data_IF_658862397366
#
_entry.id   IF_658862397366
#
_cell.length_a   1.000
_cell.length_b   1.000
_cell.length_c   1.000
_cell.angle_alpha   90.00
_cell.angle_beta   90.00
_cell.angle_gamma   90.00
#
_symmetry.space_group_name_H-M   'P 1'
#
loop_
_entity.id
_entity.type
_entity.pdbx_description
1 polymer ?
#
# COMPACT_ATOMS: atom_id res chain seq x y z
N UNK A 1 30.20 -33.74 -60.80
CA UNK A 1 30.49 -33.03 -59.96
C UNK A 1 28.68 -32.48 -59.49
N UNK A 2 28.65 -33.23 -58.82
CA UNK A 2 26.53 -32.72 -58.48
C UNK A 2 26.73 -32.20 -57.14
N UNK A 3 26.93 -30.96 -57.07
CA UNK A 3 26.87 -30.34 -55.83
C UNK A 3 25.77 -28.86 -55.89
N UNK A 4 25.13 -28.57 -55.30
CA UNK A 4 24.14 -27.55 -55.04
C UNK A 4 22.69 -27.18 -55.72
N UNK A 5 21.90 -28.37 -55.93
CA UNK A 5 20.71 -27.99 -56.23
C UNK A 5 19.33 -27.96 -54.74
N UNK A 6 20.33 -28.49 -53.41
CA UNK A 6 19.29 -28.71 -52.18
C UNK A 6 19.61 -27.42 -51.31
N UNK A 7 20.17 -26.32 -51.57
CA UNK A 7 20.07 -25.32 -50.90
C UNK A 7 19.12 -23.71 -51.37
N UNK A 8 19.15 -23.74 -52.57
CA UNK A 8 17.60 -23.06 -53.29
C UNK A 8 16.47 -22.65 -53.01
N UNK A 9 16.16 -23.79 -52.04
CA UNK A 9 14.87 -23.74 -51.57
C UNK A 9 14.42 -22.30 -50.95
N UNK A 10 15.33 -22.03 -50.02
CA UNK A 10 15.27 -20.38 -49.37
C UNK A 10 15.23 -19.62 -50.27
N UNK A 11 15.39 -19.34 -51.77
CA UNK A 11 15.74 -18.27 -52.61
C UNK A 11 14.25 -18.30 -53.05
N UNK A 12 14.00 -19.93 -53.63
CA UNK A 12 12.62 -20.22 -54.23
C UNK A 12 11.14 -19.31 -53.41
N UNK A 13 11.28 -19.99 -52.06
CA UNK A 13 10.19 -19.39 -50.92
C UNK A 13 10.38 -18.34 -50.88
N UNK A 14 11.51 -16.80 -50.71
CA UNK A 14 11.60 -16.14 -50.68
C UNK A 14 10.64 -15.07 -52.10
N UNK A 15 11.42 -15.80 -53.31
CA UNK A 15 10.94 -15.38 -54.31
C UNK A 15 9.51 -15.33 -54.83
N UNK A 16 9.00 -16.56 -54.21
CA UNK A 16 7.05 -17.10 -54.54
C UNK A 16 6.24 -16.42 -53.44
N UNK A 17 6.79 -15.81 -52.72
CA UNK A 17 6.07 -14.93 -51.63
C UNK A 17 5.05 -15.91 -50.62
N UNK A 18 5.95 -17.48 -50.86
CA UNK A 18 5.10 -18.12 -49.15
C UNK A 18 5.58 -17.54 -48.04
N UNK A 19 4.13 -17.55 -47.24
CA UNK A 19 4.02 -17.39 -45.68
C UNK A 19 4.64 -18.31 -45.01
N UNK A 20 5.58 -18.36 -44.30
CA UNK A 20 6.04 -19.04 -43.24
C UNK A 20 5.46 -19.70 -42.44
N UNK A 21 5.42 -20.45 -41.77
CA UNK A 21 4.49 -20.32 -40.96
C UNK A 21 5.13 -20.16 -39.69
N UNK A 22 3.99 -19.49 -38.87
CA UNK A 22 4.33 -18.31 -37.62
C UNK A 22 4.72 -17.16 -38.18
N UNK A 23 5.33 -16.49 -38.85
CA UNK A 23 5.42 -15.13 -39.62
C UNK A 23 5.09 -13.95 -38.96
N UNK A 24 3.77 -14.11 -38.27
CA UNK A 24 3.25 -13.13 -37.64
C UNK A 24 3.25 -12.77 -36.21
N UNK A 25 3.97 -13.99 -35.63
CA UNK A 25 4.75 -13.84 -34.39
C UNK A 25 5.77 -13.12 -34.31
N UNK A 26 6.05 -12.03 -34.75
CA UNK A 26 7.20 -11.11 -34.66
C UNK A 26 7.04 -10.22 -33.39
N UNK A 27 7.85 -10.01 -32.68
CA UNK A 27 7.94 -9.25 -31.29
C UNK A 27 6.43 -9.48 -30.23
N UNK A 28 5.65 -10.55 -30.24
CA UNK A 28 4.66 -11.08 -28.83
C UNK A 28 5.40 -11.72 -28.10
N UNK A 29 5.55 -11.06 -26.93
CA UNK A 29 6.53 -11.48 -25.72
C UNK A 29 5.10 -11.97 -25.06
N UNK A 30 5.48 -13.52 -24.63
CA UNK A 30 4.01 -14.32 -24.26
C UNK A 30 4.42 -13.49 -22.72
N UNK A 31 2.89 -12.98 -22.27
CA UNK A 31 2.63 -13.24 -20.83
C UNK A 31 2.98 -14.01 -20.05
N UNK A 32 3.38 -13.78 -18.46
CA UNK A 32 2.91 -14.65 -17.70
C UNK A 32 1.69 -14.81 -17.10
N UNK A 33 1.08 -15.85 -16.92
CA UNK A 33 -0.27 -16.15 -16.62
C UNK A 33 -0.63 -15.28 -14.84
N UNK A 34 -1.49 -14.67 -15.21
CA UNK A 34 -2.29 -14.39 -13.82
C UNK A 34 -1.88 -15.79 -12.73
N UNK A 35 -1.05 -15.36 -11.82
CA UNK A 35 -1.43 -16.13 -10.42
C UNK A 35 -1.96 -15.23 -9.24
N UNK A 36 -2.78 -16.07 -8.48
CA UNK A 36 -2.89 -15.21 -7.35
C UNK A 36 -2.32 -14.99 -6.11
N UNK A 37 -1.65 -14.08 -5.80
CA UNK A 37 -0.66 -13.55 -4.28
C UNK A 37 -1.22 -14.86 -3.63
N UNK A 38 0.18 -15.30 -2.58
CA UNK A 38 -0.17 -16.09 -1.47
C UNK A 38 -1.05 -14.66 -0.30
N UNK A 39 -1.66 -15.52 0.41
CA UNK A 39 -2.85 -14.62 1.26
C UNK A 39 -3.69 -13.88 0.68
N UNK A 40 -4.32 -13.93 -0.28
CA UNK A 40 -4.90 -13.06 -0.92
C UNK A 40 -6.44 -12.95 -0.32
N UNK A 41 -6.91 -13.90 0.30
CA UNK A 41 -8.29 -14.13 1.40
C UNK A 41 -8.06 -13.38 2.44
N UNK A 42 -6.44 -13.00 2.90
CA UNK A 42 -5.88 -12.85 4.02
C UNK A 42 -6.06 -11.21 4.74
N UNK A 43 -6.97 -11.00 5.58
CA UNK A 43 -7.26 -9.26 6.36
C UNK A 43 -5.62 -9.09 7.18
N UNK A 44 -5.06 -8.00 6.86
CA UNK A 44 -4.23 -7.59 7.93
C UNK A 44 -4.77 -7.24 9.59
N UNK A 45 -4.00 -7.82 9.90
CA UNK A 45 -4.75 -7.52 12.06
C UNK A 45 -4.47 -6.43 12.01
N UNK A 46 -5.14 -5.54 13.19
CA UNK A 46 -5.42 -4.17 13.44
C UNK A 46 -3.98 -3.75 13.84
N UNK A 47 -3.76 -2.66 13.81
CA UNK A 47 -2.45 -1.66 14.33
C UNK A 47 -2.16 -1.49 15.58
N UNK A 48 -3.19 -1.77 16.34
CA UNK A 48 -3.60 -1.45 17.78
C UNK A 48 -3.80 -3.25 18.54
N UNK A 49 -3.08 -3.43 18.98
CA UNK A 49 -3.15 -4.86 19.69
C UNK A 49 -3.85 -3.66 20.81
N UNK A 50 -4.96 -4.64 20.49
CA UNK A 50 -6.48 -3.92 21.58
C UNK A 50 -5.69 -4.54 23.02
N UNK A 51 -5.30 -3.50 23.96
CA UNK A 51 -4.59 -3.97 24.88
C UNK A 51 -5.64 -4.79 25.87
N UNK A 52 -5.55 -6.22 26.37
CA UNK A 52 -6.90 -7.11 27.26
C UNK A 52 -7.46 -5.83 28.09
N UNK A 53 -8.10 -5.10 27.74
CA UNK A 53 -8.92 -4.70 28.76
C UNK A 53 -9.22 -5.11 29.80
N UNK A 54 -8.60 -4.85 31.57
CA UNK A 54 -9.24 -5.86 32.64
C UNK A 54 -10.40 -5.26 33.09
N UNK A 55 -11.38 -6.32 33.64
CA UNK A 55 -12.54 -5.83 33.66
C UNK A 55 -12.77 -4.45 34.68
N UNK A 56 -11.51 -4.51 35.36
CA UNK A 56 -11.42 -3.08 36.65
C UNK A 56 -11.45 -1.60 35.68
N UNK A 57 -10.60 -2.14 34.42
CA UNK A 57 -10.48 -0.80 33.17
C UNK A 57 -11.72 -0.18 32.91
N UNK A 58 -12.81 -1.73 32.83
CA UNK A 58 -14.23 -1.38 32.07
C UNK A 58 -14.58 -0.67 32.87
N UNK A 59 -14.80 -1.16 34.56
CA UNK A 59 -15.94 -0.02 35.39
C UNK A 59 -15.13 1.20 35.82
N UNK A 60 -13.96 1.82 35.60
CA UNK A 60 -13.71 2.68 35.32
C UNK A 60 -13.58 3.64 34.58
N UNK A 61 -13.83 3.15 33.49
CA UNK A 61 -13.98 3.97 32.17
C UNK A 61 -15.23 4.20 31.93
N UNK A 62 -16.67 3.41 32.61
CA UNK A 62 -17.93 3.54 32.56
C UNK A 62 -18.05 4.81 33.51
N UNK A 63 -17.81 4.15 35.14
CA UNK A 63 -17.86 5.31 36.05
C UNK A 63 -17.50 6.78 35.59
N UNK A 64 -16.39 6.99 34.80
CA UNK A 64 -16.06 7.96 34.31
C UNK A 64 -17.07 8.63 32.93
N UNK A 65 -17.50 7.75 32.04
CA UNK A 65 -18.26 8.26 31.18
C UNK A 65 -19.96 8.54 31.95
N UNK A 66 -20.23 7.93 32.59
CA UNK A 66 -21.62 8.12 33.56
C UNK A 66 -21.54 9.31 34.36
N UNK A 67 -20.31 10.15 34.44
CA UNK A 67 -19.60 11.06 35.45
C UNK A 67 -20.03 11.24 36.39
N UNK A 68 -20.03 10.03 37.18
CA UNK A 68 -20.04 9.35 38.53
C UNK A 68 -19.20 10.13 39.41
N UNK A 69 -17.71 9.83 38.88
CA UNK A 69 -17.03 11.23 39.70
C UNK A 69 -17.29 12.17 40.72
N UNK A 70 -16.68 11.81 41.52
CA UNK A 70 -16.81 12.16 42.78
C UNK A 70 -15.95 13.42 42.81
N UNK A 71 -15.99 14.09 42.26
CA UNK A 71 -15.59 15.75 41.81
C UNK A 71 -14.99 16.47 43.20
N UNK A 72 -14.22 16.05 43.54
CA UNK A 72 -13.51 17.08 44.91
C UNK A 72 -12.05 17.35 44.20
N UNK A 73 -12.10 18.21 43.14
CA UNK A 73 -11.02 18.62 42.16
C UNK A 73 -11.24 20.37 41.70
N UNK A 74 -10.67 21.01 42.94
CA UNK A 74 -10.67 22.43 42.47
C UNK A 74 -9.56 22.34 41.85
N UNK A 75 -9.53 22.63 40.45
CA UNK A 75 -8.34 23.20 39.62
C UNK A 75 -8.85 24.77 38.97
N UNK A 76 -8.36 25.93 39.85
CA UNK A 76 -8.46 26.94 38.58
C UNK A 76 -7.47 26.69 37.57
N UNK A 77 -7.73 26.24 36.86
CA UNK A 77 -6.82 26.22 35.52
C UNK A 77 -7.41 27.84 34.90
N UNK A 78 -6.43 29.17 35.46
CA UNK A 78 -6.58 29.94 34.85
C UNK A 78 -5.69 30.03 33.43
N UNK A 79 -7.20 29.41 32.15
CA UNK A 79 -6.34 29.43 31.06
C UNK A 79 -5.67 31.07 30.33
N UNK A 80 -4.28 30.33 30.71
CA UNK A 80 -3.52 31.53 30.28
C UNK A 80 -3.68 31.86 29.00
N UNK A 81 -4.95 32.85 28.79
CA UNK A 81 -5.30 33.48 26.93
C UNK A 81 -4.12 34.13 26.22
N UNK A 82 -2.82 33.36 26.40
CA UNK A 82 -1.94 33.99 25.61
C UNK A 82 -2.08 34.11 23.90
N UNK A 83 -1.95 35.70 23.23
CA UNK A 83 -2.60 36.05 22.58
C UNK A 83 -1.47 35.80 21.42
N UNK A 84 -2.15 35.40 19.97
CA UNK A 84 -1.44 34.36 19.05
C UNK A 84 0.32 35.45 18.84
N UNK A 85 0.20 36.65 18.81
CA UNK A 85 1.51 37.29 19.37
C UNK A 85 2.48 36.73 19.79
N UNK A 86 1.95 36.36 20.91
CA UNK A 86 2.77 35.54 21.95
C UNK A 86 3.20 34.32 21.66
N UNK A 87 2.93 33.38 20.81
CA UNK A 87 3.12 32.54 20.57
C UNK A 87 3.92 32.61 19.08
N UNK A 88 3.77 33.50 17.99
CA UNK A 88 4.69 33.99 17.21
C UNK A 88 5.81 34.33 17.63
N UNK A 89 5.79 35.18 18.44
CA UNK A 89 7.45 35.71 19.27
C UNK A 89 8.04 34.69 19.97
N UNK A 90 7.26 33.65 20.70
CA UNK A 90 8.33 32.83 21.14
C UNK A 90 8.94 32.13 19.77
N UNK A 91 8.43 31.68 18.98
CA UNK A 91 9.06 31.40 18.08
C UNK A 91 10.05 32.29 16.90
N UNK A 92 9.70 33.11 16.64
CA UNK A 92 11.34 34.06 16.45
C UNK A 92 12.25 33.54 17.25
N UNK A 93 12.17 34.10 18.17
CA UNK A 93 13.60 33.88 19.47
C UNK A 93 14.04 32.66 19.60
N UNK A 94 13.40 31.51 19.25
CA UNK A 94 13.84 29.90 18.90
C UNK A 94 14.72 29.90 18.26
N UNK A 95 14.77 31.11 17.24
CA UNK A 95 15.97 30.55 16.06
C UNK A 95 17.35 31.59 16.32
#
# INVERSE_FOLDING_TARGET
>A
MMLVTASCQTLKNAVSGVKVENSDEFLVQKKNPLILPPDFTDLPVPFEEVSEVTEVQIEVDIEKLLGVENNTKNTNDTSDSGSIESFVLKKIKEN
#
